data_IF_324061212508
#
_entry.id   IF_324061212508
#
_cell.length_a   1.000
_cell.length_b   1.000
_cell.length_c   1.000
_cell.angle_alpha   90.00
_cell.angle_beta   90.00
_cell.angle_gamma   90.00
#
_symmetry.space_group_name_H-M   'P 1'
#
loop_
_entity.id
_entity.type
_entity.pdbx_description
1 polymer ?
#
# COMPACT_ATOMS: atom_id res chain seq x y z
N UNK A 1 -1.82 7.62 -8.48
CA UNK A 1 -1.83 7.03 -9.18
C UNK A 1 -2.63 7.04 -10.24
N UNK A 2 -2.82 6.92 -11.70
CA UNK A 2 -3.67 7.05 -12.27
C UNK A 2 -4.33 5.58 -13.12
N UNK A 3 -3.79 4.64 -12.38
CA UNK A 3 -4.15 3.13 -12.94
C UNK A 3 -3.84 2.38 -11.63
N UNK A 4 -4.76 2.48 -10.70
CA UNK A 4 -4.45 1.72 -9.29
C UNK A 4 -4.70 0.44 -9.54
N UNK A 5 -5.34 -0.47 -10.38
CA UNK A 5 -5.96 -1.87 -10.46
C UNK A 5 -5.00 -2.57 -9.77
N UNK A 6 -3.63 -2.31 -10.39
CA UNK A 6 -2.40 -3.00 -10.27
C UNK A 6 -2.03 -3.69 -8.93
N UNK A 7 -2.00 -2.75 -7.93
CA UNK A 7 -2.06 -2.17 -6.55
C UNK A 7 -2.77 -2.33 -5.44
N UNK A 8 -2.10 -2.61 -3.81
CA UNK A 8 -3.35 -2.23 -3.20
C UNK A 8 -3.88 -0.52 -2.95
N UNK A 9 -5.12 -0.56 -2.45
CA UNK A 9 -5.97 1.17 -3.00
C UNK A 9 -5.94 1.19 -1.14
N UNK A 10 -5.71 2.30 -0.56
CA UNK A 10 -5.66 2.46 0.71
C UNK A 10 -6.78 3.73 0.92
N UNK A 11 -8.08 3.49 1.08
CA UNK A 11 -9.35 4.68 1.83
C UNK A 11 -8.92 5.06 3.42
N UNK A 12 -8.41 6.43 3.26
CA UNK A 12 -7.94 6.48 4.81
C UNK A 12 -8.61 8.43 4.65
N UNK A 13 -8.57 8.71 6.21
CA UNK A 13 -9.10 9.93 6.61
C UNK A 13 -7.80 11.31 6.44
N UNK A 14 -7.91 12.16 4.84
CA UNK A 14 -6.88 12.76 5.16
C UNK A 14 -6.01 13.68 5.96
N UNK A 15 -6.82 14.28 6.70
CA UNK A 15 -6.71 14.95 8.07
C UNK A 15 -5.71 14.06 9.07
N UNK A 16 -6.25 12.72 9.40
CA UNK A 16 -5.34 12.33 10.26
C UNK A 16 -4.76 11.41 9.64
N UNK A 17 -4.71 10.98 8.20
CA UNK A 17 -4.14 9.67 8.08
C UNK A 17 -4.17 8.01 8.23
N UNK A 18 -5.59 8.18 8.78
CA UNK A 18 -5.83 6.56 9.80
C UNK A 18 -6.57 6.06 8.29
N UNK A 19 -6.00 4.79 8.37
CA UNK A 19 -7.02 4.37 6.96
C UNK A 19 -7.87 3.25 7.90
N UNK A 20 -9.24 3.71 7.07
CA UNK A 20 -10.49 3.17 7.17
C UNK A 20 -10.41 1.48 6.45
N UNK A 21 -10.04 1.57 5.09
CA UNK A 21 -9.67 0.12 5.05
C UNK A 21 -8.52 0.01 3.74
N UNK A 22 -8.20 -1.03 3.61
CA UNK A 22 -7.11 -1.56 2.37
C UNK A 22 -7.78 -2.79 1.38
N UNK A 23 -7.85 -2.56 0.10
CA UNK A 23 -8.03 -2.94 -0.61
C UNK A 23 -6.88 -3.03 -1.81
N UNK A 24 -7.11 -4.73 -1.73
CA UNK A 24 -5.63 -5.25 -2.64
C UNK A 24 -6.29 -5.33 -3.97
N UNK A 25 -5.91 -4.69 -4.81
CA UNK A 25 -6.00 -4.87 -5.95
C UNK A 25 -7.72 -5.41 -6.48
N UNK A 26 -8.00 -4.11 -6.56
CA UNK A 26 -9.62 -3.74 -6.48
C UNK A 26 -9.72 -4.06 -7.98
N UNK A 27 -11.19 -4.56 -8.11
CA UNK A 27 -11.85 -4.62 -9.45
C UNK A 27 -12.62 -3.51 -9.70
N UNK A 28 -13.34 -3.01 -9.34
CA UNK A 28 -13.41 -1.82 -9.24
C UNK A 28 -13.37 -0.66 -8.65
N UNK A 29 -13.53 0.71 -9.35
CA UNK A 29 -13.00 1.79 -9.15
C UNK A 29 -12.86 2.09 -7.54
N UNK A 30 -11.59 2.03 -6.64
CA UNK A 30 -11.77 2.76 -4.97
C UNK A 30 -10.66 3.92 -4.96
N UNK A 31 -10.17 4.35 -5.68
CA UNK A 31 -9.01 5.48 -5.64
C UNK A 31 -7.87 5.69 -5.84
N UNK A 32 -7.39 6.53 -6.17
CA UNK A 32 -6.10 6.74 -6.40
C UNK A 32 -5.26 6.90 -5.78
N UNK A 33 -5.00 6.32 -4.74
CA UNK A 33 -4.10 6.41 -3.36
C UNK A 33 -3.78 5.37 -3.01
N UNK A 34 -2.45 4.47 -3.69
CA UNK A 34 -1.94 2.93 -3.31
C UNK A 34 -1.15 3.00 -2.20
N UNK A 35 -0.43 1.32 -1.94
CA UNK A 35 0.17 1.31 -1.44
C UNK A 35 1.50 1.64 -2.58
N UNK A 36 2.34 2.28 -1.37
CA UNK A 36 3.90 2.27 -1.66
C UNK A 36 5.07 1.58 -1.57
N UNK A 37 4.56 0.18 -1.00
CA UNK A 37 5.93 -0.67 -0.40
C UNK A 37 6.24 -0.36 0.38
N UNK A 38 6.86 0.69 1.40
CA UNK A 38 7.01 1.88 2.11
C UNK A 38 6.54 1.61 3.62
N UNK A 39 6.92 1.43 4.55
CA UNK A 39 6.02 0.83 5.83
C UNK A 39 7.41 1.23 7.06
N UNK A 40 6.49 2.04 7.84
CA UNK A 40 7.27 2.50 9.32
C UNK A 40 6.73 1.36 10.09
N UNK A 41 7.01 -0.14 10.93
CA UNK A 41 6.17 -0.51 11.31
C UNK A 41 6.98 -0.81 12.89
N UNK A 42 5.89 -1.03 14.06
CA UNK A 42 6.46 -1.49 15.28
C UNK A 42 6.68 -3.03 15.08
N UNK A 43 7.78 -3.67 16.00
CA UNK A 43 7.73 -5.23 15.90
C UNK A 43 6.83 -5.48 16.47
N UNK A 44 6.12 -5.02 17.12
CA UNK A 44 4.65 -5.95 17.46
C UNK A 44 3.99 -6.42 16.67
N UNK A 45 3.91 -6.08 15.21
CA UNK A 45 3.21 -6.65 13.83
C UNK A 45 3.71 -8.34 13.91
N UNK A 46 5.28 -8.58 14.12
CA UNK A 46 5.66 -9.55 13.97
C UNK A 46 4.46 -10.68 14.65
N UNK A 47 3.82 -10.32 15.58
CA UNK A 47 3.13 -11.46 16.89
C UNK A 47 1.55 -11.60 15.65
N UNK A 48 1.59 -10.85 14.54
CA UNK A 48 0.59 -10.99 13.70
C UNK A 48 0.75 -11.88 12.49
N UNK A 49 2.11 -12.20 12.64
CA UNK A 49 2.44 -12.91 11.14
C UNK A 49 2.35 -14.56 11.65
N UNK A 50 1.51 -15.49 11.04
CA UNK A 50 1.88 -16.62 11.22
C UNK A 50 2.97 -17.28 10.88
N UNK A 51 3.61 -18.26 11.05
CA UNK A 51 4.77 -19.66 10.80
C UNK A 51 4.43 -19.85 9.75
N UNK A 52 3.34 -19.13 8.33
CA UNK A 52 3.31 -19.73 6.84
C UNK A 52 3.48 -18.35 5.87
N UNK A 53 3.26 -18.79 4.80
CA UNK A 53 3.48 -17.67 3.36
C UNK A 53 2.14 -16.52 3.82
N UNK A 54 2.81 -15.54 3.99
CA UNK A 54 1.56 -14.64 4.84
C UNK A 54 1.67 -13.49 3.67
N UNK A 55 0.85 -12.81 3.24
CA UNK A 55 1.14 -11.30 2.90
C UNK A 55 0.70 -10.89 3.50
N UNK A 56 1.60 -9.37 4.18
CA UNK A 56 1.26 -8.53 4.79
C UNK A 56 -0.39 -7.83 4.41
N UNK A 57 -0.06 -7.17 3.13
CA UNK A 57 -1.73 -6.51 2.63
C UNK A 57 -2.60 -7.45 2.59
N UNK A 58 -2.79 -8.57 2.30
CA UNK A 58 -3.98 -9.02 2.83
C UNK A 58 -4.59 -9.89 3.85
N UNK A 59 -3.33 -10.14 4.69
CA UNK A 59 -3.69 -10.97 6.12
C UNK A 59 -3.21 -10.20 7.36
N UNK A 60 -2.92 -9.36 7.03
CA UNK A 60 -2.29 -8.20 8.57
C UNK A 60 -2.62 -6.87 8.12
N UNK A 61 -2.70 -5.99 7.26
CA UNK A 61 -3.17 -4.61 7.57
C UNK A 61 -4.70 -4.80 7.51
N UNK A 62 -5.55 -5.32 6.71
CA UNK A 62 -7.09 -5.66 6.87
C UNK A 62 -7.28 -5.22 8.62
N UNK A 63 -6.59 -6.15 9.02
CA UNK A 63 -7.24 -6.32 10.49
C UNK A 63 -6.79 -4.90 11.68
N UNK A 64 -5.02 -4.96 10.80
CA UNK A 64 -4.49 -3.33 11.82
C UNK A 64 -5.76 -2.34 11.21
N UNK A 65 -5.97 -2.33 9.83
CA UNK A 65 -6.85 -1.23 9.90
C UNK A 65 -8.49 -1.14 10.61
N UNK A 66 -9.20 -2.38 10.77
CA UNK A 66 -10.19 -2.92 11.46
C UNK A 66 -9.98 -2.52 13.03
N UNK A 67 -8.23 -2.66 13.61
CA UNK A 67 -8.66 -2.19 14.91
C UNK A 67 -8.03 -0.61 14.84
N UNK A 68 -7.89 -0.08 13.94
CA UNK A 68 -7.31 1.50 13.79
C UNK A 68 -5.98 1.93 14.26
N UNK A 69 -5.32 0.95 13.89
CA UNK A 69 -3.61 0.68 14.36
C UNK A 69 -2.95 1.19 13.30
N UNK A 70 -4.00 1.12 11.87
CA UNK A 70 -3.00 1.54 10.52
C UNK A 70 -3.05 2.70 9.95
N UNK A 71 -1.83 3.82 9.63
CA UNK A 71 -2.25 5.13 8.70
C UNK A 71 -1.26 4.97 8.07
N UNK A 72 -2.22 5.96 7.34
CA UNK A 72 -0.84 6.50 5.51
C UNK A 72 -0.31 7.55 6.12
N UNK A 73 0.72 7.72 4.96
CA UNK A 73 1.35 8.79 4.70
C UNK A 73 1.75 9.14 3.19
N UNK A 74 1.37 10.22 2.49
CA UNK A 74 1.22 10.75 1.38
C UNK A 74 2.58 10.97 1.07
N UNK A 75 3.45 10.19 0.47
CA UNK A 75 4.34 10.29 -0.09
C UNK A 75 4.49 11.28 -1.25
N UNK A 76 5.42 12.45 -1.14
CA UNK A 76 5.57 13.70 -2.28
C UNK A 76 6.37 13.08 -3.19
N UNK A 77 6.22 13.90 -4.55
CA UNK A 77 7.25 13.62 -5.84
C UNK A 77 6.59 11.80 -6.54
N UNK A 78 7.62 11.80 -7.54
CA UNK A 78 7.82 10.63 -8.00
C UNK A 78 7.92 9.50 -7.13
N UNK A 79 6.80 8.63 -8.00
CA UNK A 79 7.05 6.98 -7.29
C UNK A 79 6.75 5.75 -8.48
N UNK A 80 7.91 5.27 -8.75
CA UNK A 80 7.44 4.10 -9.67
C UNK A 80 7.86 2.70 -9.42
N UNK A 81 7.29 1.83 -9.12
CA UNK A 81 6.99 0.49 -9.79
C UNK A 81 7.82 -0.17 -10.62
N UNK A 82 8.99 -0.76 -10.65
CA UNK A 82 10.16 -1.58 -11.29
C UNK A 82 10.18 -3.06 -11.40
N UNK A 83 8.77 -3.64 -12.49
CA UNK A 83 8.21 -4.96 -12.55
C UNK A 83 8.54 -5.52 -13.82
N UNK A 84 9.20 -4.95 -14.46
CA UNK A 84 9.68 -4.95 -16.07
C UNK A 84 10.44 -4.43 -16.55
N UNK A 85 11.26 -4.53 -17.60
CA UNK A 85 12.60 -3.89 -17.95
C UNK A 85 11.94 -2.83 -18.79
N UNK A 86 11.12 -2.44 -19.43
CA UNK A 86 10.97 -1.01 -19.63
C UNK A 86 10.46 -0.26 -19.07
N UNK A 87 9.83 -0.61 -17.69
CA UNK A 87 9.73 0.42 -16.23
C UNK A 87 11.05 0.99 -15.76
N UNK A 88 11.94 -0.46 -15.96
CA UNK A 88 13.45 0.72 -15.58
C UNK A 88 14.01 1.80 -16.39
N UNK A 89 13.52 1.12 -17.88
CA UNK A 89 14.01 2.34 -19.09
C UNK A 89 12.88 3.62 -18.37
N UNK A 90 11.85 3.59 -19.00
CA UNK A 90 11.06 4.53 -18.46
C UNK A 90 11.38 5.61 -16.96
N UNK A 91 11.74 4.85 -15.78
CA UNK A 91 11.88 5.56 -14.50
C UNK A 91 13.26 5.98 -15.02
N UNK A 92 14.52 5.92 -15.79
CA UNK A 92 15.72 6.47 -15.94
C UNK A 92 15.96 7.69 -16.41
N UNK A 93 14.41 7.94 -17.89
CA UNK A 93 14.15 8.90 -18.50
C UNK A 93 13.04 9.49 -17.67
N UNK A 94 12.80 9.51 -16.80
CA UNK A 94 11.68 10.48 -15.55
C UNK A 94 12.54 11.61 -15.16
N UNK A 95 14.08 11.42 -15.37
CA UNK A 95 14.35 12.60 -14.71
C UNK A 95 15.59 13.50 -15.48
#
# INVERSE_FOLDING_TARGET
VEEPSKYGVCVFNEKTGKIDSFVEKPQEYVGNKINAGMYILSPSILDRIPLSPTSIEKEVFPEMAKAGELYAYVLPGFWMDVGQPKDFLTGCCAF
#
